data_IF_005123517123
#
_entry.id   IF_005123517123
#
_cell.length_a   1.000
_cell.length_b   1.000
_cell.length_c   1.000
_cell.angle_alpha   90.00
_cell.angle_beta   90.00
_cell.angle_gamma   90.00
#
_symmetry.space_group_name_H-M   'P 1'
#
loop_
_entity.id
_entity.type
_entity.pdbx_description
1 polymer ?
#
# COMPACT_ATOMS: atom_id res chain seq x y z
N UNK A 1 24.57 13.57 -6.65
CA UNK A 1 25.86 13.47 -5.60
C UNK A 1 27.17 12.71 -6.58
N UNK A 2 28.18 13.10 -5.87
CA UNK A 2 29.44 12.79 -7.09
C UNK A 2 30.52 12.52 -5.95
N UNK A 3 30.82 11.49 -5.16
CA UNK A 3 31.68 10.70 -3.94
C UNK A 3 33.10 11.01 -4.62
N UNK A 4 33.75 11.40 -5.79
CA UNK A 4 34.72 12.19 -5.88
C UNK A 4 35.22 13.44 -5.29
N UNK A 5 34.10 14.31 -5.66
CA UNK A 5 33.74 16.02 -4.92
C UNK A 5 33.55 15.74 -3.49
N UNK A 6 33.62 14.63 -2.39
CA UNK A 6 33.04 14.43 -1.30
C UNK A 6 31.62 15.27 -1.03
N UNK A 7 30.66 14.91 -2.25
CA UNK A 7 29.52 15.36 -2.12
C UNK A 7 28.47 13.90 -1.87
N UNK A 8 28.28 14.00 -1.03
CA UNK A 8 27.76 12.47 -0.27
C UNK A 8 26.25 12.33 -0.05
N UNK A 9 25.00 11.87 -0.42
CA UNK A 9 23.65 11.99 0.30
C UNK A 9 23.77 12.97 1.23
N UNK A 10 24.26 12.12 2.41
CA UNK A 10 23.88 13.25 3.54
C UNK A 10 24.43 14.39 3.78
N UNK A 11 25.56 15.00 3.30
CA UNK A 11 26.24 16.13 3.20
C UNK A 11 25.10 16.63 2.67
N UNK A 12 25.06 16.33 1.63
CA UNK A 12 24.11 17.29 0.61
C UNK A 12 22.96 17.30 1.29
N UNK A 13 21.81 16.02 2.04
CA UNK A 13 20.24 16.20 2.69
C UNK A 13 20.57 17.31 3.69
N UNK A 14 21.56 17.64 4.56
CA UNK A 14 22.22 18.19 5.69
C UNK A 14 22.12 19.92 5.26
N UNK A 15 22.71 19.78 4.15
CA UNK A 15 22.20 21.30 3.45
C UNK A 15 21.09 21.33 3.00
N UNK A 16 20.45 20.68 2.00
CA UNK A 16 19.06 21.04 1.81
C UNK A 16 18.23 21.49 3.24
N UNK A 17 18.10 20.65 4.26
CA UNK A 17 17.68 20.79 5.51
C UNK A 17 17.84 22.68 5.79
N UNK A 18 18.59 22.97 5.53
CA UNK A 18 19.73 24.17 6.12
C UNK A 18 19.12 25.06 4.96
N UNK A 19 18.10 24.83 3.99
CA UNK A 19 17.30 26.02 2.80
C UNK A 19 15.98 26.02 3.47
N UNK A 20 15.47 25.43 4.50
CA UNK A 20 13.85 25.79 5.07
C UNK A 20 13.06 25.11 3.94
N UNK A 21 13.43 23.61 3.24
CA UNK A 21 12.02 23.47 2.71
C UNK A 21 10.64 22.91 3.58
N UNK A 22 10.11 23.52 3.09
CA UNK A 22 8.45 22.81 2.90
C UNK A 22 8.39 20.93 3.14
N UNK A 23 9.22 20.71 2.19
CA UNK A 23 8.67 19.14 1.50
C UNK A 23 10.17 18.92 1.28
N UNK A 24 10.73 17.36 1.63
CA UNK A 24 12.01 16.80 1.07
C UNK A 24 11.52 15.96 0.05
N UNK A 25 11.80 15.51 -0.55
CA UNK A 25 11.53 14.53 -1.48
C UNK A 25 13.04 13.72 -1.51
N UNK A 26 13.01 11.95 -1.26
CA UNK A 26 14.02 11.52 -0.65
C UNK A 26 13.79 10.11 -1.90
N UNK A 27 14.75 9.94 -2.35
CA UNK A 27 14.29 8.70 -3.79
C UNK A 27 14.11 7.56 -3.11
N UNK A 28 14.85 7.20 -2.25
CA UNK A 28 14.28 6.22 -1.78
C UNK A 28 15.78 5.94 -0.07
N UNK A 29 14.70 5.30 1.06
CA UNK A 29 15.33 4.34 2.12
C UNK A 29 16.17 3.40 2.02
N UNK A 30 17.32 3.05 1.67
CA UNK A 30 18.17 1.79 1.92
C UNK A 30 18.77 1.22 2.85
N UNK A 31 19.26 2.72 3.87
CA UNK A 31 20.42 1.77 4.72
C UNK A 31 19.79 3.48 5.89
N UNK A 32 20.58 2.51 7.24
CA UNK A 32 20.22 3.41 8.41
C UNK A 32 20.53 4.91 8.18
N UNK A 33 21.23 5.68 7.81
CA UNK A 33 21.90 6.92 7.74
C UNK A 33 20.66 7.70 6.91
N UNK A 34 20.42 6.96 5.68
CA UNK A 34 19.42 7.73 4.89
C UNK A 34 18.11 7.88 5.81
N UNK A 35 17.94 6.69 6.60
CA UNK A 35 16.83 6.79 7.71
C UNK A 35 16.56 7.58 9.06
N UNK A 36 18.11 7.58 9.24
CA UNK A 36 18.15 9.04 10.47
C UNK A 36 18.05 9.34 9.97
N UNK A 37 18.37 10.31 8.98
CA UNK A 37 18.35 11.79 8.17
C UNK A 37 16.92 12.45 7.96
N UNK A 38 15.82 11.36 7.34
CA UNK A 38 14.53 11.37 6.90
C UNK A 38 13.57 11.79 8.30
N UNK A 39 13.77 11.17 9.81
CA UNK A 39 13.47 10.99 10.73
C UNK A 39 14.01 12.08 10.98
N UNK A 40 15.09 13.01 11.25
CA UNK A 40 15.64 14.13 11.78
C UNK A 40 15.22 15.38 11.11
N UNK A 41 15.00 15.08 9.59
CA UNK A 41 14.04 16.75 8.75
C UNK A 41 13.20 16.28 9.24
N UNK A 42 12.07 15.21 9.58
CA UNK A 42 10.85 15.34 10.28
C UNK A 42 10.20 16.09 11.54
N UNK A 43 11.60 15.37 12.13
CA UNK A 43 11.51 15.96 13.51
C UNK A 43 11.62 17.31 13.76
N UNK A 44 12.60 17.87 12.43
CA UNK A 44 12.37 19.06 12.59
C UNK A 44 11.63 20.60 11.92
N UNK A 45 10.11 19.50 11.51
CA UNK A 45 9.13 19.83 11.43
C UNK A 45 8.97 20.17 9.61
N UNK A 46 10.14 19.57 8.69
CA UNK A 46 9.81 19.09 7.36
C UNK A 46 8.84 17.96 7.08
N UNK A 47 8.46 17.83 6.07
CA UNK A 47 7.65 16.82 5.42
C UNK A 47 8.31 16.31 4.51
N UNK A 48 8.94 14.78 4.81
CA UNK A 48 9.57 14.17 4.12
C UNK A 48 8.57 12.74 3.22
N UNK A 49 8.82 13.00 2.36
CA UNK A 49 8.37 11.75 1.32
C UNK A 49 9.73 11.25 0.60
N UNK A 50 9.57 9.51 1.13
CA UNK A 50 10.39 8.58 0.35
C UNK A 50 9.96 7.32 -0.02
N UNK A 51 10.67 6.49 -0.55
CA UNK A 51 10.43 5.09 -0.93
C UNK A 51 10.94 3.89 -0.08
N UNK A 52 10.15 3.00 -0.18
CA UNK A 52 10.55 1.90 0.19
C UNK A 52 10.48 0.42 -0.82
N UNK A 53 11.27 -0.60 -0.84
CA UNK A 53 11.04 -1.83 -1.81
C UNK A 53 10.74 -2.93 -0.95
N UNK A 54 9.60 -2.74 -0.36
CA UNK A 54 8.46 -3.93 0.57
C UNK A 54 7.17 -4.49 -0.22
N UNK A 55 7.44 -5.42 0.23
CA UNK A 55 5.57 -6.12 0.08
C UNK A 55 4.12 -5.69 0.42
N UNK A 56 4.64 -4.91 1.39
CA UNK A 56 2.76 -4.24 2.30
C UNK A 56 3.63 -2.77 2.52
N UNK A 57 2.85 -2.65 3.55
CA UNK A 57 2.63 -1.37 4.00
C UNK A 57 3.30 -1.40 5.74
N UNK A 58 3.02 -2.49 6.19
CA UNK A 58 3.28 -2.55 7.10
C UNK A 58 4.83 -3.74 7.54
N UNK A 59 5.12 -4.41 6.51
CA UNK A 59 6.58 -4.65 6.17
C UNK A 59 7.12 -3.48 5.89
N UNK A 60 7.02 -2.82 5.10
CA UNK A 60 7.34 -0.91 5.25
C UNK A 60 8.49 -1.04 6.42
N UNK A 61 7.13 -0.43 7.55
CA UNK A 61 7.02 -0.20 9.00
C UNK A 61 8.00 -0.94 9.98
N UNK A 62 8.11 -2.16 9.62
CA UNK A 62 8.89 -3.57 9.87
C UNK A 62 10.42 -2.81 9.70
N UNK A 63 10.44 -2.80 8.13
CA UNK A 63 11.45 -2.72 8.16
C UNK A 63 12.50 -1.28 8.77
N UNK A 64 11.62 -0.23 8.34
CA UNK A 64 12.37 1.23 9.28
C UNK A 64 12.67 0.58 10.34
N UNK A 65 12.13 0.01 11.42
CA UNK A 65 11.93 -0.51 12.74
C UNK A 65 13.31 -1.28 12.96
N UNK A 66 13.93 -1.82 12.21
CA UNK A 66 14.54 -2.75 11.76
C UNK A 66 16.24 -2.49 12.14
N UNK A 67 16.20 -1.07 11.05
CA UNK A 67 17.10 -0.27 10.54
C UNK A 67 17.92 0.44 11.58
N UNK A 68 17.39 0.18 13.12
CA UNK A 68 18.14 0.76 14.46
C UNK A 68 17.78 2.25 14.55
N UNK A 69 17.04 2.51 13.91
CA UNK A 69 16.55 3.92 15.26
C UNK A 69 15.52 3.81 16.08
N UNK A 70 15.89 5.19 16.85
CA UNK A 70 15.20 5.01 18.18
C UNK A 70 13.59 4.39 17.50
N UNK A 71 13.11 3.68 18.36
CA UNK A 71 11.67 2.98 18.18
C UNK A 71 10.54 4.01 18.38
N UNK A 72 10.84 5.11 19.51
CA UNK A 72 10.23 6.43 19.43
C UNK A 72 10.04 6.91 18.49
N UNK A 73 11.17 7.30 18.17
CA UNK A 73 11.31 8.80 16.74
C UNK A 73 10.89 8.29 15.70
N UNK A 74 10.58 6.86 15.45
CA UNK A 74 9.81 6.17 14.31
C UNK A 74 8.43 6.57 14.93
N UNK A 75 8.05 6.06 15.58
CA UNK A 75 6.02 5.80 15.94
C UNK A 75 5.72 7.45 16.21
N UNK A 76 6.68 8.69 16.34
CA UNK A 76 6.65 10.27 16.37
C UNK A 76 6.85 10.60 15.00
N UNK A 77 7.17 10.48 13.97
CA UNK A 77 7.84 11.12 12.98
C UNK A 77 6.70 10.23 11.58
N UNK A 78 6.71 9.11 11.62
CA UNK A 78 5.90 8.15 10.71
C UNK A 78 4.47 8.89 10.72
N UNK A 79 4.21 8.96 9.46
CA UNK A 79 2.68 9.86 9.45
C UNK A 79 1.90 8.80 8.48
N UNK A 80 2.47 8.32 7.51
CA UNK A 80 1.68 7.26 7.03
C UNK A 80 2.73 6.06 6.24
N UNK A 81 2.59 4.59 5.92
CA UNK A 81 3.30 3.95 4.88
C UNK A 81 2.44 3.60 4.03
N UNK A 82 2.51 3.88 2.61
CA UNK A 82 1.97 3.56 1.46
C UNK A 82 2.48 2.38 0.56
N UNK A 83 1.78 1.29 1.16
CA UNK A 83 1.95 0.07 -0.40
C UNK A 83 1.51 0.02 -1.63
N UNK A 84 1.78 -0.06 -2.98
CA UNK A 84 1.13 -0.24 -3.90
C UNK A 84 2.36 -1.11 -4.70
N UNK A 85 0.81 -1.71 -5.45
CA UNK A 85 0.71 -2.98 -6.70
C UNK A 85 0.47 -2.50 -7.89
N UNK A 86 0.77 -2.79 -9.24
CA UNK A 86 -0.31 -2.35 -10.56
C UNK A 86 -0.46 -4.19 -11.04
N UNK A 87 -1.77 -3.96 -11.35
CA UNK A 87 -2.55 -4.72 -11.70
C UNK A 87 -2.94 -4.66 -13.18
N UNK A 88 -2.78 -5.80 -14.03
CA UNK A 88 -3.48 -5.57 -16.16
C UNK A 88 -4.84 -4.97 -16.10
N UNK A 89 -5.42 -4.84 -16.59
CA UNK A 89 -6.81 -4.29 -17.02
C UNK A 89 -7.34 -5.14 -17.75
N UNK A 90 -8.50 -5.74 -17.94
CA UNK A 90 -9.10 -6.03 -19.11
C UNK A 90 -8.98 -5.10 -20.34
N UNK A 91 -8.78 -5.48 -21.20
CA UNK A 91 -9.14 -4.82 -22.63
C UNK A 91 -10.67 -4.60 -22.55
N UNK A 92 -10.87 -3.19 -23.14
CA UNK A 92 -11.94 -3.05 -23.05
C UNK A 92 -12.54 -2.96 -24.33
N UNK A 93 -11.90 -3.57 -25.35
CA UNK A 93 -12.59 -4.12 -26.81
C UNK A 93 -12.78 -5.81 -26.83
N UNK A 94 -12.62 -6.27 -25.92
CA UNK A 94 -12.46 -8.32 -25.77
C UNK A 94 -13.06 -8.02 -24.33
N UNK A 95 -13.26 -7.38 -23.32
CA UNK A 95 -13.94 -7.51 -22.21
C UNK A 95 -15.23 -7.94 -22.00
N UNK A 96 -14.99 -9.17 -21.07
CA UNK A 96 -16.66 -10.01 -20.95
C UNK A 96 -16.72 -10.42 -19.65
N UNK A 97 -18.16 -10.42 -19.44
CA UNK A 97 -18.52 -11.08 -18.07
C UNK A 97 -17.94 -11.61 -17.91
N UNK A 98 -17.39 -12.31 -16.66
CA UNK A 98 -16.95 -13.62 -15.88
C UNK A 98 -17.92 -13.84 -14.71
N UNK A 99 -17.93 -15.13 -14.57
CA UNK A 99 -18.63 -15.65 -13.35
C UNK A 99 -17.26 -16.30 -12.33
N UNK A 100 -16.90 -16.12 -11.58
CA UNK A 100 -15.37 -16.03 -10.94
C UNK A 100 -16.05 -18.11 -10.24
N UNK A 101 -14.92 -18.85 -10.79
CA UNK A 101 -15.44 -20.16 -9.74
C UNK A 101 -15.03 -20.38 -8.35
N UNK A 102 -16.43 -20.61 -7.89
CA UNK A 102 -16.19 -20.85 -6.39
C UNK A 102 -15.09 -21.47 -5.24
N UNK A 103 -14.32 -21.87 -6.27
CA UNK A 103 -12.88 -22.49 -5.87
C UNK A 103 -12.14 -21.05 -5.85
N UNK A 104 -11.81 -20.81 -6.86
CA UNK A 104 -11.12 -19.12 -6.69
C UNK A 104 -11.21 -18.50 -5.30
N UNK A 105 -12.83 -17.94 -5.56
CA UNK A 105 -13.63 -17.15 -4.14
C UNK A 105 -12.57 -17.69 -2.63
N UNK A 106 -13.41 -18.74 -2.36
CA UNK A 106 -12.78 -19.64 -1.30
C UNK A 106 -11.56 -19.83 -1.59
N UNK A 107 -10.65 -19.56 -2.32
CA UNK A 107 -8.87 -19.56 -1.76
C UNK A 107 -8.66 -18.06 -1.56
N UNK A 108 -9.59 -17.21 -1.91
CA UNK A 108 -8.79 -15.31 -1.55
C UNK A 108 -10.04 -15.41 0.02
N UNK A 109 -10.41 -16.36 0.44
CA UNK A 109 -11.30 -16.08 2.23
C UNK A 109 -12.42 -15.47 1.81
N UNK A 110 -13.04 -16.00 0.10
CA UNK A 110 -14.40 -14.97 0.30
C UNK A 110 -15.66 -16.60 -0.56
N UNK A 111 -16.70 -15.88 0.03
CA UNK A 111 -17.57 -16.98 -0.47
C UNK A 111 -18.92 -15.85 -1.78
N UNK A 112 -19.42 -17.21 -2.33
CA UNK A 112 -19.98 -16.29 -3.60
C UNK A 112 -21.29 -15.90 -3.33
N UNK A 113 -21.91 -15.93 -1.78
CA UNK A 113 -22.49 -14.46 -1.72
C UNK A 113 -21.78 -13.68 -1.38
N UNK A 114 -20.87 -13.62 -0.98
CA UNK A 114 -20.01 -12.02 -0.17
C UNK A 114 -19.66 -10.67 -1.62
N UNK A 115 -19.58 -11.77 -3.15
CA UNK A 115 -19.54 -11.41 -3.95
C UNK A 115 -20.78 -11.15 -5.03
N UNK A 116 -22.22 -10.91 -4.67
CA UNK A 116 -23.18 -11.32 -4.95
C UNK A 116 -23.21 -9.59 -5.95
N UNK A 117 -23.65 -9.68 -6.46
CA UNK A 117 -23.80 -8.36 -7.72
C UNK A 117 -23.06 -7.45 -7.79
N UNK A 118 -21.36 -8.44 -8.31
CA UNK A 118 -20.04 -7.56 -8.52
C UNK A 118 -20.24 -8.33 -10.36
N UNK A 119 -19.50 -7.08 -10.69
CA UNK A 119 -19.38 -7.04 -12.81
C UNK A 119 -18.06 -7.49 -12.78
N UNK A 120 -17.51 -9.10 -12.47
CA UNK A 120 -16.22 -8.98 -12.75
C UNK A 120 -16.46 -9.16 -14.06
N UNK A 121 -14.55 -9.03 -14.74
CA UNK A 121 -14.55 -8.88 -16.39
C UNK A 121 -13.43 -9.59 -16.61
N UNK A 122 -13.27 -10.45 -17.71
CA UNK A 122 -12.07 -10.96 -18.10
C UNK A 122 -11.92 -10.44 -20.02
N UNK A 123 -10.80 -10.45 -20.29
CA UNK A 123 -10.69 -10.05 -22.11
C UNK A 123 -10.42 -11.45 -22.25
N UNK A 124 -11.19 -11.77 -23.64
CA UNK A 124 -11.27 -13.06 -24.58
C UNK A 124 -9.89 -12.41 -25.20
N UNK A 125 -8.99 -11.74 -25.57
CA UNK A 125 -8.06 -12.09 -26.38
C UNK A 125 -8.92 -11.34 -27.46
N UNK A 126 -8.13 -10.15 -28.39
CA UNK A 126 -8.49 -9.44 -29.59
C UNK A 126 -6.81 -8.81 -30.09
N UNK A 127 -7.17 -8.55 -31.77
CA UNK A 127 -6.20 -7.75 -31.79
C UNK A 127 -5.59 -6.20 -31.56
N UNK A 128 -6.44 -5.91 -30.63
CA UNK A 128 -6.25 -4.60 -30.21
C UNK A 128 -5.59 -5.23 -28.98
N UNK A 129 -5.42 -6.20 -28.42
CA UNK A 129 -4.49 -6.20 -26.82
C UNK A 129 -3.25 -7.51 -27.15
N UNK A 130 -3.59 -7.77 -28.43
CA UNK A 130 -1.98 -8.34 -29.06
C UNK A 130 -2.63 -9.94 -28.37
N UNK A 131 -4.16 -10.33 -28.33
CA UNK A 131 -4.91 -11.46 -27.90
C UNK A 131 -4.31 -12.11 -26.24
N UNK A 132 -3.51 -10.80 -25.43
CA UNK A 132 -3.37 -10.96 -24.17
C UNK A 132 -4.60 -11.08 -23.54
N UNK A 133 -5.83 -10.29 -23.54
CA UNK A 133 -7.04 -9.83 -23.21
C UNK A 133 -6.74 -8.82 -22.26
N UNK A 134 -5.76 -8.12 -21.77
CA UNK A 134 -5.34 -7.06 -21.08
C UNK A 134 -4.86 -5.55 -21.70
N UNK A 135 -5.09 -4.35 -21.52
CA UNK A 135 -4.90 -3.26 -22.21
C UNK A 135 -4.68 -1.96 -20.47
N UNK A 136 -3.48 -1.47 -20.26
CA UNK A 136 -3.48 -0.85 -19.46
C UNK A 136 -3.15 -1.32 -18.27
N UNK A 137 -3.16 -0.46 -16.45
CA UNK A 137 -2.89 -0.91 -15.47
C UNK A 137 -3.74 -0.29 -14.64
N UNK A 138 -4.03 -0.64 -13.19
CA UNK A 138 -4.57 -0.16 -12.70
C UNK A 138 -4.14 -0.40 -11.11
N UNK A 139 -3.73 0.71 -10.53
CA UNK A 139 -3.00 0.39 -9.07
C UNK A 139 -3.96 0.40 -8.10
N UNK A 140 -3.81 -0.80 -7.57
CA UNK A 140 -4.04 -1.24 -5.85
C UNK A 140 -3.09 -0.67 -4.71
N UNK A 141 -3.85 -0.36 -3.92
CA UNK A 141 -3.37 0.23 -3.04
C UNK A 141 -3.22 -0.54 -1.21
N UNK A 142 -2.62 -0.13 -0.26
CA UNK A 142 -2.34 -0.35 1.16
C UNK A 142 -2.05 0.75 1.78
N UNK A 143 -3.15 1.72 2.51
CA UNK A 143 -2.86 2.95 3.02
C UNK A 143 -2.39 2.49 4.82
N UNK A 144 -1.63 2.27 5.56
CA UNK A 144 -1.30 2.67 6.82
C UNK A 144 -1.30 3.95 7.71
N UNK A 145 -2.12 4.45 8.26
CA UNK A 145 -1.87 5.16 9.02
C UNK A 145 -1.88 5.30 9.99
N UNK A 146 -0.60 5.68 10.81
CA UNK A 146 0.17 5.99 12.05
C UNK A 146 -0.72 6.43 12.99
N UNK A 147 -2.05 5.97 13.83
CA UNK A 147 -2.82 6.68 14.97
C UNK A 147 -1.94 6.12 15.89
N UNK A 148 -2.91 6.72 17.55
CA UNK A 148 -2.75 6.41 18.30
C UNK A 148 -2.08 4.53 18.67
N UNK A 149 -3.34 3.97 18.35
CA UNK A 149 -3.03 2.17 18.39
C UNK A 149 -2.03 2.27 18.16
N UNK A 150 -1.60 2.18 17.21
CA UNK A 150 -0.65 1.66 15.91
C UNK A 150 1.16 2.17 16.50
N UNK A 151 0.65 4.03 17.41
CA UNK A 151 1.98 3.97 17.42
C UNK A 151 2.17 3.64 19.08
N UNK A 152 0.95 3.22 19.75
CA UNK A 152 1.42 2.80 20.87
C UNK A 152 1.94 1.04 20.74
N UNK A 153 1.53 0.50 19.99
CA UNK A 153 2.10 -0.82 19.42
C UNK A 153 3.53 -1.02 18.94
N UNK A 154 4.16 0.05 18.46
CA UNK A 154 5.65 -0.01 18.20
C UNK A 154 6.19 0.48 19.27
N UNK A 155 5.81 2.09 20.12
CA UNK A 155 6.40 1.85 21.02
C UNK A 155 6.99 0.46 22.28
N UNK A 156 5.63 0.29 22.32
CA UNK A 156 5.36 -1.41 23.30
C UNK A 156 5.89 -2.82 22.07
N UNK A 157 6.89 -1.77 21.83
CA UNK A 157 7.61 -3.26 20.41
C UNK A 157 6.51 -4.50 20.19
N UNK A 158 5.62 -4.38 19.95
CA UNK A 158 4.83 -5.41 19.54
C UNK A 158 5.61 -5.95 18.76
N UNK A 159 5.30 -7.31 18.28
CA UNK A 159 5.91 -8.11 17.30
C UNK A 159 4.80 -7.67 15.95
N UNK A 160 5.76 -8.21 14.59
CA UNK A 160 5.15 -7.63 13.42
C UNK A 160 3.63 -8.36 13.20
N UNK A 161 3.46 -9.47 13.97
CA UNK A 161 1.84 -9.68 13.30
C UNK A 161 0.89 -9.09 14.51
N UNK A 162 1.47 -8.70 15.35
CA UNK A 162 0.21 -7.85 16.31
C UNK A 162 0.39 -6.56 15.86
N UNK A 163 1.22 -6.15 15.11
CA UNK A 163 1.17 -5.09 14.35
C UNK A 163 0.00 -4.80 13.41
N UNK A 164 0.61 -5.99 12.82
CA UNK A 164 -0.76 -6.04 11.27
C UNK A 164 -1.64 -6.65 11.87
N UNK A 165 -2.11 -7.13 13.28
CA UNK A 165 -3.76 -6.94 13.73
C UNK A 165 -3.91 -5.84 14.12
N UNK A 166 -3.20 -4.70 14.94
CA UNK A 166 -3.58 -3.76 14.94
C UNK A 166 -4.45 -3.19 14.41
N UNK A 167 -3.14 -3.15 12.94
CA UNK A 167 -3.79 -2.36 11.72
C UNK A 167 -4.98 -2.58 11.34
N UNK A 168 -5.29 -3.82 10.69
CA UNK A 168 -6.24 -4.48 10.90
C UNK A 168 -8.06 -4.07 11.58
N UNK A 169 -7.57 -4.40 12.59
CA UNK A 169 -8.97 -4.78 13.55
C UNK A 169 -8.83 -2.96 14.55
N UNK A 170 -8.06 -2.11 14.38
CA UNK A 170 -8.37 -1.31 15.08
C UNK A 170 -8.31 0.16 14.04
N UNK A 171 -6.71 0.22 13.17
CA UNK A 171 -6.71 1.33 12.54
C UNK A 171 -7.25 1.06 11.31
N UNK A 172 -8.29 -0.02 11.04
CA UNK A 172 -9.25 -0.50 9.69
C UNK A 172 -8.14 0.08 8.53
N UNK A 173 -6.76 -0.72 8.21
CA UNK A 173 -5.96 -1.07 7.30
C UNK A 173 -6.90 -1.74 6.45
N UNK A 174 -7.31 -1.58 4.95
CA UNK A 174 -7.48 -2.24 3.81
C UNK A 174 -6.60 -2.71 3.32
N UNK A 175 -6.42 -3.98 3.39
CA UNK A 175 -4.86 -4.87 2.58
C UNK A 175 -4.70 -4.42 0.99
N UNK A 176 -3.55 -4.72 0.41
CA UNK A 176 -3.78 -4.73 -1.21
C UNK A 176 -4.44 -6.01 -1.76
N UNK A 177 -4.87 -7.10 -1.17
CA UNK A 177 -5.20 -8.16 -1.31
C UNK A 177 -7.31 -7.67 -1.45
N UNK A 178 -7.30 -6.89 -0.83
CA UNK A 178 -8.78 -6.29 -0.20
C UNK A 178 -8.96 -5.42 -1.29
N UNK A 179 -8.95 -4.35 -1.66
CA UNK A 179 -8.52 -3.51 -2.85
C UNK A 179 -8.59 -3.86 -3.92
N UNK A 180 -7.84 -4.70 -4.33
CA UNK A 180 -7.31 -5.59 -5.46
C UNK A 180 -9.13 -6.43 -5.38
N UNK A 181 -9.80 -7.25 -4.93
CA UNK A 181 -10.84 -7.58 -4.97
C UNK A 181 -11.60 -7.01 -5.16
N UNK A 182 -12.02 -5.38 -4.93
CA UNK A 182 -13.13 -5.13 -4.47
C UNK A 182 -12.65 -4.31 -6.36
N UNK A 183 -11.66 -3.95 -6.78
CA UNK A 183 -11.59 -3.05 -8.40
C UNK A 183 -11.79 -4.86 -9.08
N UNK A 184 -11.46 -5.89 -8.91
CA UNK A 184 -11.97 -6.95 -9.90
C UNK A 184 -13.21 -7.05 -9.41
N UNK A 185 -14.44 -6.87 -8.48
CA UNK A 185 -15.55 -6.95 -8.42
C UNK A 185 -16.58 -6.00 -9.37
N UNK A 186 -15.27 -4.89 -8.88
CA UNK A 186 -16.04 -3.43 -10.06
C UNK A 186 -15.52 -3.62 -11.68
N UNK A 187 -14.76 -4.90 -12.70
CA UNK A 187 -14.29 -4.87 -13.21
C UNK A 187 -13.16 -4.28 -13.81
N UNK A 188 -12.37 -3.50 -12.80
CA UNK A 188 -11.37 -3.07 -13.51
C UNK A 188 -10.17 -3.62 -13.21
N UNK A 189 -10.03 -4.54 -12.86
CA UNK A 189 -9.05 -5.93 -13.04
C UNK A 189 -9.74 -7.19 -12.78
N UNK A 190 -8.37 -8.51 -12.73
CA UNK A 190 -9.22 -9.72 -13.01
C UNK A 190 -8.68 -10.36 -11.82
N UNK A 191 -9.40 -11.65 -11.28
CA UNK A 191 -9.29 -12.12 -10.13
C UNK A 191 -7.75 -12.56 -10.19
N UNK A 192 -7.66 -13.33 -11.81
CA UNK A 192 -6.27 -14.17 -11.93
C UNK A 192 -5.06 -13.39 -11.59
N UNK A 193 -5.43 -11.63 -11.88
CA UNK A 193 -3.97 -10.83 -11.51
C UNK A 193 -4.02 -10.79 -10.03
N UNK A 194 -4.71 -11.01 -9.48
CA UNK A 194 -4.72 -10.54 -8.03
C UNK A 194 -3.71 -12.26 -7.08
N UNK A 195 -4.01 -13.17 -7.75
CA UNK A 195 -3.20 -14.53 -7.22
C UNK A 195 -1.63 -14.19 -7.49
N UNK A 196 -1.32 -13.41 -8.51
CA UNK A 196 0.12 -13.66 -9.06
C UNK A 196 0.47 -12.40 -8.33
N UNK A 197 0.24 -11.29 -7.57
CA UNK A 197 0.92 -9.93 -6.96
C UNK A 197 0.65 -10.27 -5.64
N UNK A 198 -0.23 -10.80 -5.12
CA UNK A 198 -0.75 -10.98 -3.28
C UNK A 198 -0.56 -11.91 -2.78
N UNK A 199 -0.13 -13.38 -3.74
CA UNK A 199 0.04 -14.82 -3.36
C UNK A 199 1.72 -14.90 -2.18
N UNK A 200 2.32 -13.89 -3.07
CA UNK A 200 4.16 -13.99 -2.35
C UNK A 200 3.79 -13.56 -0.69
N UNK A 201 2.83 -13.16 -0.08
CA UNK A 201 2.97 -12.83 1.87
C UNK A 201 2.48 -13.87 1.59
N UNK A 202 3.28 -14.83 1.96
CA UNK A 202 2.71 -16.21 3.16
C UNK A 202 2.12 -15.59 4.22
N UNK A 203 0.65 -16.14 5.37
CA UNK A 203 -0.26 -15.86 5.68
C UNK A 203 -0.98 -14.67 6.46
N UNK A 204 -1.40 -14.56 5.16
CA UNK A 204 -2.93 -13.67 5.39
C UNK A 204 -3.87 -14.73 5.57
N UNK A 205 -4.19 -15.00 7.06
CA UNK A 205 -5.15 -15.65 7.26
C UNK A 205 -6.56 -14.53 6.77
N UNK A 206 -7.25 -14.50 5.93
CA UNK A 206 -8.01 -13.65 6.00
C UNK A 206 -9.47 -13.96 6.74
N UNK A 207 -9.38 -13.08 8.29
CA UNK A 207 -10.81 -13.00 8.71
C UNK A 207 -11.87 -12.31 7.46
N UNK A 208 -12.58 -13.06 7.32
CA UNK A 208 -14.42 -12.75 7.15
C UNK A 208 -14.50 -11.06 7.04
N UNK A 209 -14.60 -10.14 6.07
CA UNK A 209 -14.36 -8.60 6.34
C UNK A 209 -16.07 -8.95 5.48
N UNK A 210 -17.23 -8.41 6.11
CA UNK A 210 -18.39 -8.33 5.28
C UNK A 210 -17.98 -7.30 4.61
N UNK A 211 -18.41 -7.78 2.96
CA UNK A 211 -18.40 -6.68 1.95
C UNK A 211 -20.01 -5.80 2.57
N UNK A 212 -19.65 -4.47 2.83
CA UNK A 212 -21.01 -4.00 3.25
C UNK A 212 -20.39 -2.74 1.92
N UNK A 213 -21.41 -2.55 0.88
CA UNK A 213 -21.40 -1.63 0.05
C UNK A 213 -21.30 -0.10 -0.13
N UNK A 214 -20.91 0.01 1.57
CA UNK A 214 -20.66 1.10 2.34
C UNK A 214 -19.34 1.73 2.41
N UNK A 215 -18.43 0.57 2.63
CA UNK A 215 -16.96 0.63 3.18
C UNK A 215 -16.42 0.95 1.95
N UNK A 216 -16.82 0.39 0.38
CA UNK A 216 -16.20 1.23 -0.82
C UNK A 216 -16.27 2.34 -1.40
N UNK A 217 -17.51 3.40 -0.84
CA UNK A 217 -18.09 4.35 -0.51
C UNK A 217 -17.33 5.12 0.29
N UNK A 218 -17.43 4.75 1.27
CA UNK A 218 -16.20 5.46 2.86
C UNK A 218 -14.93 5.47 2.17
N UNK A 219 -14.30 4.55 1.91
CA UNK A 219 -13.16 4.83 1.99
C UNK A 219 -12.53 5.58 0.23
N UNK A 220 -13.82 5.81 -0.69
CA UNK A 220 -13.97 6.72 -1.80
C UNK A 220 -14.11 8.31 -1.37
N UNK A 221 -14.91 8.15 -0.31
CA UNK A 221 -15.24 9.47 0.24
C UNK A 221 -14.46 10.20 0.94
N UNK A 222 -13.80 9.24 2.08
CA UNK A 222 -12.70 9.98 3.00
C UNK A 222 -11.26 10.40 2.35
N UNK A 223 -11.08 9.50 0.89
CA UNK A 223 -9.88 10.17 -0.19
C UNK A 223 -10.59 11.60 -1.17
N UNK A 224 -11.98 11.71 -0.28
CA UNK A 224 -12.52 12.62 -1.81
C UNK A 224 -12.46 14.20 -0.59
N UNK A 225 -13.04 13.68 0.74
CA UNK A 225 -12.99 15.16 1.48
C UNK A 225 -11.67 15.07 1.88
N UNK A 226 -10.22 14.25 2.26
CA UNK A 226 -9.15 14.70 2.26
C UNK A 226 -8.52 15.21 1.63
N UNK A 227 -8.62 15.21 0.36
CA UNK A 227 -8.19 15.91 -1.02
C UNK A 227 -8.66 16.99 -0.99
N UNK A 228 -9.46 17.66 -0.54
CA UNK A 228 -10.47 19.10 -0.47
C UNK A 228 -10.00 20.08 0.11
N UNK A 229 -8.86 20.07 1.36
CA UNK A 229 -8.24 20.75 2.19
C UNK A 229 -7.21 21.34 1.34
N UNK A 230 -7.15 22.33 0.58
CA UNK A 230 -5.64 23.36 0.41
C UNK A 230 -5.58 23.80 0.99
#
# INVERSE_FOLDING_TARGET
INPKLNVTFEETLRHIVRQDPDIIVMGEIRDRLSAETAVEAALTGHKVLSTFHTEDSVGGLVRLINMEIEIYLVASTVSAVIAQRLLRRPCPACAAPEKPSVGALRRLGYNPSDVHGSEFKKGRGCPKCRYTGYKGRAAVHEILILDEHLRSAIINRKPPHEIRRTSIEQCGLVTLLEDGIVKAANGITTLDEERLVVSDSASARVNVIRFNREIGRAVQQECRDRGSIS
#
